data_IF_850049052084
#
_entry.id   IF_850049052084
#
_cell.length_a   1.000
_cell.length_b   1.000
_cell.length_c   1.000
_cell.angle_alpha   90.00
_cell.angle_beta   90.00
_cell.angle_gamma   90.00
#
_symmetry.space_group_name_H-M   'P 1'
#
loop_
_entity.id
_entity.type
_entity.pdbx_description
1 polymer ?
#
# COMPACT_ATOMS: atom_id res chain seq x y z
N UNK A 1 3.96 47.29 -6.09
CA UNK A 1 4.77 46.14 -5.65
C UNK A 1 3.94 45.98 -3.99
N UNK A 2 4.27 46.54 -3.32
CA UNK A 2 4.31 46.31 -1.65
C UNK A 2 2.85 45.52 -1.53
N UNK A 3 1.57 45.82 -2.30
CA UNK A 3 0.35 44.75 -2.41
C UNK A 3 0.31 43.33 -3.44
N UNK A 4 0.81 43.39 -4.03
CA UNK A 4 1.23 42.22 -4.87
C UNK A 4 2.54 41.15 -4.06
N UNK A 5 3.06 41.85 -3.03
CA UNK A 5 3.84 40.84 -2.15
C UNK A 5 3.20 40.37 -0.91
N UNK A 6 2.42 41.42 -0.30
CA UNK A 6 1.17 40.88 0.31
C UNK A 6 0.43 39.45 0.08
N UNK A 7 -0.09 39.65 -1.21
CA UNK A 7 -1.39 38.54 -1.63
C UNK A 7 -0.24 37.58 -2.09
N UNK A 8 0.58 37.29 -3.30
CA UNK A 8 1.56 36.31 -3.12
C UNK A 8 2.45 36.02 -1.08
N UNK A 9 2.45 36.57 -0.53
CA UNK A 9 3.09 36.38 0.92
C UNK A 9 0.92 35.12 1.49
N UNK A 10 0.62 35.97 1.70
CA UNK A 10 -0.67 35.06 1.92
C UNK A 10 -1.38 33.78 1.44
N UNK A 11 -0.65 33.71 0.14
CA UNK A 11 -1.13 32.60 -0.74
C UNK A 11 -0.91 31.47 -0.34
N UNK A 12 1.01 31.90 -0.10
CA UNK A 12 1.97 30.89 0.61
C UNK A 12 1.77 30.47 1.91
N UNK A 13 1.34 31.04 2.28
CA UNK A 13 0.57 31.11 3.61
C UNK A 13 -0.64 30.51 3.69
N UNK A 14 -1.47 30.51 3.06
CA UNK A 14 -2.70 29.34 3.33
C UNK A 14 -2.03 27.88 2.59
N UNK A 15 -1.77 27.78 1.76
CA UNK A 15 -0.81 26.82 1.15
C UNK A 15 -0.34 25.80 2.36
N UNK A 16 0.78 26.49 3.37
CA UNK A 16 1.58 25.88 4.67
C UNK A 16 0.31 25.55 5.37
N UNK A 17 -0.62 26.28 5.28
CA UNK A 17 -1.48 25.84 6.66
C UNK A 17 -2.41 24.85 5.94
N UNK A 18 -2.85 24.68 5.15
CA UNK A 18 -3.25 23.66 4.67
C UNK A 18 -2.18 22.44 4.75
N UNK A 19 -1.00 22.31 4.40
CA UNK A 19 -0.15 21.34 4.33
C UNK A 19 0.00 21.09 6.39
N UNK A 20 -0.03 22.16 6.59
CA UNK A 20 0.17 21.64 8.54
C UNK A 20 -1.32 20.70 9.10
N UNK A 21 -2.39 21.54 8.50
CA UNK A 21 -3.74 20.95 8.86
C UNK A 21 -3.78 18.96 8.28
N UNK A 22 -3.45 18.94 6.96
CA UNK A 22 -3.41 17.92 6.74
C UNK A 22 -2.08 17.07 7.34
N UNK A 23 -1.15 17.26 7.83
CA UNK A 23 -0.47 16.46 8.74
C UNK A 23 -0.69 16.53 10.19
N UNK A 24 -1.71 17.41 11.05
CA UNK A 24 -1.99 17.52 11.74
C UNK A 24 -3.19 16.25 11.92
N UNK A 25 -4.35 16.46 10.97
CA UNK A 25 -5.06 15.01 10.28
C UNK A 25 -4.72 13.75 10.74
N UNK A 26 -3.80 13.69 9.83
CA UNK A 26 -2.98 12.15 9.46
C UNK A 26 -2.62 11.83 10.80
N UNK A 27 -1.78 12.43 11.50
CA UNK A 27 -1.04 12.40 13.08
C UNK A 27 -2.34 11.93 14.20
N UNK A 28 -3.13 12.85 14.43
CA UNK A 28 -4.54 12.37 14.81
C UNK A 28 -5.22 10.91 14.84
N UNK A 29 -5.23 11.23 13.33
CA UNK A 29 -5.93 9.87 13.16
C UNK A 29 -5.15 8.78 12.91
N UNK A 30 -3.77 8.89 12.85
CA UNK A 30 -2.79 7.78 12.61
C UNK A 30 -2.87 7.30 14.46
N UNK A 31 -2.76 7.95 15.37
CA UNK A 31 -3.12 8.00 17.13
C UNK A 31 -4.81 7.11 17.41
N UNK A 32 -5.76 7.52 16.64
CA UNK A 32 -6.55 6.71 17.06
C UNK A 32 -6.61 5.39 16.69
N UNK A 33 -6.73 4.08 17.66
CA UNK A 33 -6.46 2.80 16.97
C UNK A 33 -7.93 2.33 16.81
N UNK A 34 -8.25 1.34 16.09
CA UNK A 34 -9.45 0.58 15.58
C UNK A 34 -8.86 -0.58 15.54
N UNK A 35 -9.56 -1.63 16.17
CA UNK A 35 -10.08 -3.05 15.81
C UNK A 35 -9.08 -3.74 16.95
N UNK A 36 -8.95 -3.15 18.04
CA UNK A 36 -7.90 -3.44 18.88
C UNK A 36 -8.13 -4.51 20.03
N UNK A 37 -9.42 -5.02 20.07
CA UNK A 37 -9.89 -6.72 20.03
C UNK A 37 -10.01 -7.41 19.10
N UNK A 38 -9.09 -8.47 19.02
CA UNK A 38 -8.28 -9.50 18.23
C UNK A 38 -9.29 -10.77 18.72
N UNK A 39 -9.43 -11.51 17.94
CA UNK A 39 -10.21 -12.60 18.21
C UNK A 39 -9.41 -13.67 19.05
N UNK A 40 -10.28 -14.35 19.65
CA UNK A 40 -9.65 -15.42 20.49
C UNK A 40 -9.41 -17.09 20.11
N UNK A 41 -9.95 -16.49 18.28
CA UNK A 41 -9.95 -17.96 17.55
C UNK A 41 -8.15 -18.13 17.35
N UNK A 42 -8.26 -19.37 16.89
CA UNK A 42 -6.80 -19.95 16.89
C UNK A 42 -6.17 -19.05 15.05
N UNK A 43 -4.74 -18.58 15.39
CA UNK A 43 -4.20 -17.90 14.50
C UNK A 43 -3.38 -18.75 13.21
N UNK A 44 -3.59 -19.11 12.35
CA UNK A 44 -3.40 -20.09 12.10
C UNK A 44 -1.92 -19.44 10.47
N UNK A 45 -2.35 -18.34 9.95
CA UNK A 45 -1.72 -18.06 9.11
C UNK A 45 -0.63 -16.74 9.50
N UNK A 46 0.41 -16.96 8.96
CA UNK A 46 1.33 -16.02 9.25
C UNK A 46 1.35 -14.64 7.95
N UNK A 47 1.46 -13.46 7.57
CA UNK A 47 1.76 -12.32 7.16
C UNK A 47 2.52 -11.38 7.61
N UNK A 48 2.69 -10.55 6.71
CA UNK A 48 4.11 -9.44 7.03
C UNK A 48 3.53 -7.96 6.59
N UNK A 49 3.79 -7.24 7.39
CA UNK A 49 3.36 -6.01 6.80
C UNK A 49 4.83 -5.01 6.55
N UNK A 50 5.24 -4.93 5.55
CA UNK A 50 6.66 -4.60 5.21
C UNK A 50 6.52 -2.83 4.78
N UNK A 51 7.64 -1.93 5.23
CA UNK A 51 7.86 -1.03 4.98
C UNK A 51 8.87 -0.67 3.69
N UNK A 52 9.00 0.13 2.84
CA UNK A 52 10.36 0.80 2.47
C UNK A 52 10.90 2.30 3.01
N UNK A 53 10.12 2.50 4.11
CA UNK A 53 10.20 3.62 4.44
C UNK A 53 9.25 4.60 4.51
N UNK A 54 8.29 4.62 3.23
CA UNK A 54 7.54 5.85 3.00
C UNK A 54 6.49 5.03 2.15
N UNK A 55 6.37 3.55 1.65
CA UNK A 55 5.16 3.08 1.10
C UNK A 55 4.83 1.87 1.92
N UNK A 56 4.00 1.01 2.09
CA UNK A 56 3.83 -0.36 2.74
C UNK A 56 2.96 -1.10 1.78
N UNK A 57 3.36 -2.15 1.88
CA UNK A 57 3.03 -3.68 1.68
C UNK A 57 2.78 -4.34 1.89
N UNK A 58 1.48 -5.47 1.57
CA UNK A 58 0.93 -6.85 2.43
C UNK A 58 1.78 -7.58 1.85
N UNK A 59 2.57 -8.22 2.85
CA UNK A 59 2.93 -9.93 2.09
C UNK A 59 2.21 -10.85 2.61
N UNK A 60 1.88 -12.33 2.02
CA UNK A 60 1.15 -13.17 2.36
C UNK A 60 1.88 -14.74 1.60
N UNK A 61 1.85 -15.42 2.35
CA UNK A 61 2.32 -16.77 1.85
C UNK A 61 1.97 -16.49 0.05
N UNK A 62 2.97 -17.37 -0.57
CA UNK A 62 2.52 -17.75 -1.87
C UNK A 62 0.91 -18.34 -2.10
N UNK A 63 1.33 -19.12 -1.59
CA UNK A 63 0.58 -20.90 -1.54
C UNK A 63 -0.15 -21.17 0.15
N UNK A 64 -1.12 -21.02 0.39
CA UNK A 64 -1.85 -22.08 1.06
C UNK A 64 -2.77 -22.58 0.95
N UNK A 65 -3.32 -23.60 1.82
CA UNK A 65 -4.76 -24.21 1.80
C UNK A 65 -6.28 -23.36 1.24
N UNK A 66 -6.30 -22.28 1.69
CA UNK A 66 -7.12 -21.44 1.25
C UNK A 66 -7.21 -20.60 -0.51
N UNK A 67 -5.77 -19.99 -0.44
CA UNK A 67 -5.57 -19.94 -2.22
C UNK A 67 -4.17 -19.85 -2.26
N UNK A 68 -3.93 -20.48 -3.96
CA UNK A 68 -2.86 -20.16 -4.48
C UNK A 68 -2.37 -19.04 -5.14
N UNK A 69 -1.77 -18.47 -4.99
CA UNK A 69 -2.11 -16.70 -5.41
C UNK A 69 -1.14 -16.86 -6.90
N UNK A 70 -0.80 -17.71 -7.61
CA UNK A 70 0.08 -17.84 -8.65
C UNK A 70 -1.44 -18.21 -9.75
N UNK A 71 -2.76 -19.15 -9.42
CA UNK A 71 -3.36 -18.88 -10.39
C UNK A 71 -4.27 -17.59 -10.67
N UNK A 72 -3.74 -16.41 -9.77
CA UNK A 72 -4.55 -14.95 -10.42
C UNK A 72 -2.90 -13.65 -11.05
N UNK A 73 -2.12 -13.75 -9.82
CA UNK A 73 -0.61 -13.35 -10.27
C UNK A 73 0.54 -14.49 -10.46
N UNK A 74 0.82 -14.19 -11.66
CA UNK A 74 1.94 -14.93 -12.55
C UNK A 74 3.21 -14.60 -12.20
N UNK A 75 3.71 -15.38 -11.42
CA UNK A 75 5.71 -15.04 -11.35
C UNK A 75 6.37 -15.00 -12.80
N UNK A 76 5.63 -15.36 -14.15
CA UNK A 76 6.12 -15.34 -15.55
C UNK A 76 6.38 -13.83 -15.71
N UNK A 77 5.29 -12.97 -15.77
CA UNK A 77 5.03 -12.03 -15.51
C UNK A 77 6.35 -11.21 -14.91
N UNK A 78 7.34 -11.67 -14.02
CA UNK A 78 8.40 -11.34 -13.54
C UNK A 78 9.82 -11.00 -14.45
N UNK A 79 10.67 -10.25 -14.44
CA UNK A 79 11.90 -10.39 -15.24
C UNK A 79 12.91 -11.38 -15.01
N UNK A 80 12.87 -12.58 -13.02
CA UNK A 80 13.18 -13.32 -12.98
C UNK A 80 12.99 -14.75 -13.39
N UNK A 81 11.32 -14.80 -14.04
CA UNK A 81 10.91 -16.16 -14.53
C UNK A 81 10.41 -16.79 -13.11
N UNK A 82 10.26 -17.87 -13.01
CA UNK A 82 9.56 -18.70 -12.59
C UNK A 82 10.82 -19.32 -11.78
N UNK A 83 11.10 -18.44 -10.05
CA UNK A 83 11.72 -19.25 -8.93
C UNK A 83 10.91 -20.12 -7.99
N UNK A 84 11.79 -20.46 -7.14
CA UNK A 84 11.03 -21.13 -6.10
C UNK A 84 10.85 -20.02 -4.89
N UNK A 85 9.61 -19.06 -4.80
CA UNK A 85 9.23 -18.10 -4.31
C UNK A 85 8.07 -18.77 -3.07
N UNK A 86 8.23 -18.07 -1.73
CA UNK A 86 7.42 -18.54 -0.69
C UNK A 86 6.31 -17.50 -0.21
N UNK A 87 6.83 -16.54 -0.73
CA UNK A 87 5.59 -15.17 -0.30
C UNK A 87 5.69 -13.99 -2.09
N UNK A 88 4.28 -13.68 -1.51
CA UNK A 88 4.30 -12.66 -2.57
C UNK A 88 3.85 -10.84 -1.79
N UNK A 89 3.84 -9.94 -2.17
CA UNK A 89 3.84 -8.72 -1.18
C UNK A 89 3.01 -8.12 -2.46
N UNK A 90 2.42 -7.54 -1.74
CA UNK A 90 0.77 -6.53 -2.59
C UNK A 90 1.46 -5.27 -1.91
N UNK A 91 1.13 -4.57 -3.39
CA UNK A 91 1.16 -2.60 -2.74
C UNK A 91 0.07 -2.46 -3.87
N UNK A 92 -0.02 -1.46 -3.48
CA UNK A 92 -1.21 -0.31 -3.93
C UNK A 92 -0.87 1.37 -4.15
N UNK A 93 -0.09 1.94 -5.23
CA UNK A 93 -0.08 3.05 -6.04
C UNK A 93 -0.89 3.89 -6.68
N UNK A 94 -0.07 5.15 -7.11
CA UNK A 94 -0.21 5.77 -8.10
C UNK A 94 0.82 5.27 -9.44
N UNK A 95 -0.19 4.84 -10.77
CA UNK A 95 0.90 4.01 -11.86
C UNK A 95 1.76 5.20 -12.55
N UNK A 96 1.36 6.41 -12.56
CA UNK A 96 2.11 7.24 -13.27
C UNK A 96 3.04 7.98 -11.74
N UNK A 97 3.37 7.82 -10.84
CA UNK A 97 4.65 7.66 -9.86
C UNK A 97 4.99 6.70 -10.09
N UNK A 98 4.71 5.23 -10.34
CA UNK A 98 5.25 4.43 -10.41
C UNK A 98 6.35 4.15 -11.60
N UNK A 99 5.33 4.95 -12.92
CA UNK A 99 6.11 4.71 -14.10
C UNK A 99 7.33 5.55 -14.05
N UNK A 100 7.41 6.93 -13.15
CA UNK A 100 8.14 8.19 -13.50
C UNK A 100 9.13 8.26 -12.25
N UNK A 101 8.50 7.50 -11.22
CA UNK A 101 9.33 7.89 -9.76
C UNK A 101 9.68 6.58 -9.25
N UNK A 102 11.03 5.96 -10.08
CA UNK A 102 11.04 4.31 -9.59
C UNK A 102 12.09 4.14 -8.39
N UNK A 103 12.71 5.96 -8.04
CA UNK A 103 13.24 6.04 -6.96
C UNK A 103 12.81 7.50 -6.06
N UNK A 104 12.79 7.32 -4.67
CA UNK A 104 12.31 8.40 -4.22
C UNK A 104 13.51 9.55 -4.36
N UNK A 105 14.77 9.23 -4.96
CA UNK A 105 15.17 10.57 -5.29
C UNK A 105 14.71 11.44 -6.55
N UNK A 106 14.05 10.29 -7.46
CA UNK A 106 13.49 11.05 -8.23
C UNK A 106 12.19 12.11 -8.64
N UNK A 107 11.65 12.26 -7.27
CA UNK A 107 10.53 12.76 -7.00
C UNK A 107 10.71 14.18 -7.32
N UNK A 108 10.14 14.18 -8.38
CA UNK A 108 9.58 15.55 -8.74
C UNK A 108 8.47 16.61 -8.51
N UNK A 109 7.82 17.74 -7.86
CA UNK A 109 7.29 18.18 -7.27
C UNK A 109 6.05 18.72 -8.04
N UNK A 110 5.97 18.33 -9.54
CA UNK A 110 4.50 18.25 -10.79
C UNK A 110 4.38 17.19 -10.53
N UNK A 111 5.21 15.70 -10.14
CA UNK A 111 5.07 14.67 -10.19
C UNK A 111 3.48 14.05 -8.91
N UNK A 112 4.50 14.87 -7.92
CA UNK A 112 3.66 14.94 -6.41
C UNK A 112 2.43 15.48 -6.40
N UNK A 113 2.52 16.60 -7.41
CA UNK A 113 1.34 17.45 -7.40
C UNK A 113 -0.02 16.49 -8.13
N UNK A 114 0.58 16.09 -9.15
CA UNK A 114 -0.49 15.99 -9.76
C UNK A 114 -1.15 14.19 -9.13
N UNK A 115 0.17 12.96 -8.68
CA UNK A 115 -0.60 12.50 -8.11
C UNK A 115 -1.61 12.43 -6.60
N UNK A 116 -1.33 13.57 -6.02
CA UNK A 116 -2.07 14.31 -5.04
C UNK A 116 -3.57 15.11 -5.20
N UNK A 117 -3.20 15.99 -6.47
CA UNK A 117 -4.41 16.85 -6.63
C UNK A 117 -5.38 16.16 -8.18
N UNK A 118 -4.51 15.41 -8.85
CA UNK A 118 -5.39 14.94 -9.97
C UNK A 118 -5.70 13.75 -9.84
N UNK A 119 -7.17 13.12 -10.39
CA UNK A 119 -7.66 11.72 -10.95
C UNK A 119 -6.15 10.98 -11.97
N UNK A 120 -5.75 10.14 -10.70
CA UNK A 120 -4.30 9.58 -12.06
C UNK A 120 -4.93 7.74 -11.70
N UNK A 121 -4.90 7.22 -12.70
CA UNK A 121 -4.61 5.73 -12.44
C UNK A 121 -3.80 5.14 -11.44
N UNK A 122 -4.34 4.30 -10.66
CA UNK A 122 -3.73 3.07 -9.63
C UNK A 122 -2.91 1.49 -10.80
N UNK A 123 -2.15 1.75 -9.67
CA UNK A 123 -1.61 -0.01 -9.79
C UNK A 123 -1.39 -0.82 -8.80
N UNK A 124 -1.09 -2.15 -8.99
CA UNK A 124 -0.88 -3.09 -7.98
C UNK A 124 1.09 -3.46 -8.24
N UNK A 125 1.05 -3.29 -7.43
CA UNK A 125 2.75 -3.79 -7.05
C UNK A 125 2.59 -4.98 -6.68
N UNK A 126 3.40 -6.08 -7.37
CA UNK A 126 3.51 -7.23 -6.96
C UNK A 126 4.77 -8.05 -6.73
N UNK A 127 5.41 -8.13 -5.67
CA UNK A 127 6.87 -8.61 -5.47
C UNK A 127 7.03 -9.96 -4.68
N UNK A 128 7.50 -11.16 -5.68
CA UNK A 128 7.67 -12.54 -4.95
C UNK A 128 8.89 -12.64 -4.43
N UNK A 129 8.81 -13.37 -3.42
CA UNK A 129 10.19 -13.52 -2.29
C UNK A 129 10.36 -15.17 -1.99
N UNK A 130 11.54 -15.27 -1.00
CA UNK A 130 11.82 -16.47 -1.09
C UNK A 130 11.91 -17.02 0.23
N UNK A 131 11.82 -15.58 0.90
CA UNK A 131 11.93 -15.85 2.73
C UNK A 131 11.43 -14.22 2.78
N UNK A 132 10.72 -14.04 4.06
CA UNK A 132 10.49 -12.99 5.34
C UNK A 132 12.00 -12.84 5.93
N UNK A 133 12.29 -11.79 6.65
CA UNK A 133 12.81 -11.10 7.64
C UNK A 133 12.16 -10.41 8.34
N UNK A 134 11.77 -10.57 9.96
CA UNK A 134 10.92 -9.62 10.62
C UNK A 134 12.18 -8.85 11.03
N UNK A 135 12.17 -7.28 10.97
CA UNK A 135 13.06 -6.21 11.14
C UNK A 135 12.23 -5.15 11.39
N UNK A 136 12.78 -3.89 11.67
CA UNK A 136 12.44 -2.14 11.92
C UNK A 136 11.20 -2.21 11.00
N UNK A 137 11.12 -2.32 9.55
CA UNK A 137 10.52 -2.09 8.39
C UNK A 137 9.31 -3.53 8.24
N UNK A 138 9.61 -4.55 8.94
CA UNK A 138 8.87 -5.49 8.30
C UNK A 138 8.14 -6.68 9.48
N UNK A 139 7.16 -6.22 10.07
CA UNK A 139 6.49 -6.98 11.05
C UNK A 139 6.02 -8.32 10.73
N UNK A 140 5.84 -9.24 11.47
CA UNK A 140 5.49 -10.65 11.19
C UNK A 140 4.16 -10.31 12.08
N UNK A 141 2.67 -11.00 11.64
CA UNK A 141 1.47 -11.11 12.05
C UNK A 141 0.79 -12.22 11.88
N UNK A 142 0.34 -13.35 13.14
CA UNK A 142 -0.39 -14.41 12.67
C UNK A 142 -1.87 -13.88 13.27
N UNK A 143 -2.61 -14.63 12.01
CA UNK A 143 -3.97 -14.22 11.71
C UNK A 143 -4.87 -15.47 11.60
N UNK A 144 -6.24 -14.99 12.10
CA UNK A 144 -6.75 -16.22 11.77
C UNK A 144 -7.61 -16.39 10.12
N UNK A 145 -8.13 -17.59 10.17
CA UNK A 145 -8.47 -17.97 8.22
C UNK A 145 -9.16 -16.72 7.90
N UNK A 146 -10.53 -16.61 8.83
CA UNK A 146 -11.07 -15.36 8.32
C UNK A 146 -10.45 -14.11 8.13
N UNK A 147 -9.91 -13.87 9.01
CA UNK A 147 -8.70 -12.47 8.91
C UNK A 147 -8.25 -13.04 7.57
N UNK A 148 -7.68 -13.63 7.17
CA UNK A 148 -6.63 -14.30 6.09
C UNK A 148 -7.93 -13.94 4.76
N UNK A 149 -8.65 -14.38 4.82
CA UNK A 149 -9.47 -14.86 3.72
C UNK A 149 -9.99 -12.88 3.19
N UNK A 150 -10.58 -12.36 3.76
CA UNK A 150 -11.02 -10.77 3.99
C UNK A 150 -9.69 -10.07 3.28
N UNK A 151 -8.64 -10.18 3.85
CA UNK A 151 -7.42 -9.99 3.28
C UNK A 151 -6.89 -10.30 2.27
N UNK A 152 -7.22 -11.31 1.53
CA UNK A 152 -7.07 -11.78 -0.16
C UNK A 152 -8.30 -11.21 -0.58
N UNK A 153 -9.63 -11.14 -0.02
CA UNK A 153 -10.73 -10.67 -0.57
C UNK A 153 -10.65 -8.85 -1.00
N UNK A 154 -10.05 -7.88 -0.47
CA UNK A 154 -9.80 -6.70 -0.13
C UNK A 154 -8.49 -6.29 -1.39
N UNK A 155 -7.38 -7.67 -1.37
CA UNK A 155 -6.28 -7.54 -2.28
C UNK A 155 -6.73 -7.57 -3.67
N UNK A 156 -7.66 -9.12 -3.75
CA UNK A 156 -8.12 -9.47 -5.09
C UNK A 156 -9.27 -8.35 -5.70
N UNK A 157 -10.05 -7.87 -5.05
CA UNK A 157 -10.88 -6.61 -5.08
C UNK A 157 -10.09 -5.16 -5.45
N UNK A 158 -8.93 -5.34 -5.15
CA UNK A 158 -8.33 -4.09 -5.75
C UNK A 158 -7.29 -4.28 -7.24
N UNK A 159 -7.47 -5.47 -8.35
CA UNK A 159 -7.10 -5.45 -8.95
C UNK A 159 -8.20 -4.89 -10.35
N UNK A 160 -7.53 -4.21 -11.02
CA UNK A 160 -8.93 -4.29 -12.89
C UNK A 160 -8.38 -5.98 -13.56
N UNK A 161 -9.61 -5.79 -13.78
CA UNK A 161 -9.59 -7.45 -14.32
C UNK A 161 -10.59 -7.35 -15.82
N UNK A 162 -9.78 -7.76 -16.86
CA UNK A 162 -10.74 -8.19 -17.83
C UNK A 162 -12.36 -8.84 -17.83
N UNK A 163 -12.54 -9.05 -19.36
CA UNK A 163 -13.96 -9.49 -18.89
C UNK A 163 -13.97 -11.18 -18.33
N UNK A 164 -13.09 -12.35 -18.35
CA UNK A 164 -12.61 -13.09 -17.97
C UNK A 164 -12.20 -13.45 -16.19
N UNK A 165 -12.16 -11.98 -15.68
CA UNK A 165 -11.74 -11.98 -14.27
C UNK A 165 -10.14 -12.30 -14.41
N UNK A 166 -9.69 -12.23 -15.15
CA UNK A 166 -7.74 -12.04 -14.76
C UNK A 166 -6.82 -10.40 -14.95
N UNK A 167 -6.50 -10.69 -13.88
CA UNK A 167 -6.06 -9.30 -13.81
C UNK A 167 -5.40 -8.47 -14.78
N UNK A 168 -5.10 -7.53 -14.79
CA UNK A 168 -4.38 -6.78 -16.06
C UNK A 168 -3.20 -6.34 -16.29
N UNK A 169 -2.22 -6.94 -16.10
CA UNK A 169 -0.64 -7.16 -16.20
C UNK A 169 -0.23 -5.64 -17.29
N UNK A 170 1.03 -5.11 -16.12
CA UNK A 170 1.34 -3.79 -17.15
C UNK A 170 2.68 -4.03 -17.52
N UNK A 171 2.63 -4.90 -18.76
CA UNK A 171 4.07 -5.31 -19.12
C UNK A 171 5.55 -4.27 -19.30
N UNK A 172 6.42 -4.81 -19.07
CA UNK A 172 7.73 -3.60 -19.12
C UNK A 172 7.68 -2.39 -18.12
N UNK A 173 6.79 -2.62 -17.20
CA UNK A 173 6.90 -2.28 -15.96
C UNK A 173 7.52 -2.27 -14.60
N UNK A 174 8.89 -2.49 -14.34
CA UNK A 174 9.70 -3.17 -13.10
C UNK A 174 10.44 -2.55 -12.51
N UNK A 175 10.82 -2.65 -11.15
CA UNK A 175 11.69 -2.35 -10.04
C UNK A 175 12.89 -3.22 -10.20
N UNK A 176 12.37 -4.40 -9.78
CA UNK A 176 13.32 -5.36 -10.15
C UNK A 176 13.21 -7.04 -10.52
N UNK A 177 13.86 -7.73 -10.75
CA UNK A 177 13.79 -9.10 -11.48
C UNK A 177 12.75 -9.70 -10.68
N UNK A 178 12.07 -9.77 -9.33
CA UNK A 178 11.21 -10.63 -8.96
C UNK A 178 9.68 -9.87 -8.82
N UNK A 179 9.52 -8.67 -9.42
CA UNK A 179 8.48 -8.13 -9.54
C UNK A 179 7.60 -7.66 -10.52
N UNK A 180 6.45 -7.21 -10.81
CA UNK A 180 5.48 -7.13 -11.91
C UNK A 180 5.00 -6.41 -11.88
N UNK A 181 3.89 -5.64 -12.86
CA UNK A 181 2.58 -4.59 -12.37
C UNK A 181 1.39 -4.90 -12.85
N UNK A 182 0.41 -4.65 -12.44
CA UNK A 182 -1.22 -4.72 -12.55
C UNK A 182 -2.09 -3.48 -12.14
N UNK A 183 -2.90 -3.46 -13.39
CA UNK A 183 -3.86 -2.29 -13.44
C UNK A 183 -4.84 -2.37 -11.98
N UNK A 184 -5.09 -1.20 -11.27
CA UNK A 184 -5.18 -1.69 -10.08
C UNK A 184 -6.87 -0.64 -10.12
N UNK A 185 -7.73 -0.87 -9.17
CA UNK A 185 -9.22 -0.17 -9.19
C UNK A 185 -8.96 1.30 -8.34
N UNK A 186 -9.46 1.82 -9.08
CA UNK A 186 -9.96 3.43 -8.09
C UNK A 186 -8.54 4.24 -8.99
N UNK A 187 -8.21 5.75 -7.98
CA UNK A 187 -7.12 6.39 -8.16
C UNK A 187 -6.55 6.77 -6.79
N UNK A 188 -5.33 7.32 -6.53
CA UNK A 188 -4.43 8.03 -5.84
C UNK A 188 -4.65 9.24 -5.82
N UNK A 189 -5.41 9.72 -4.41
CA UNK A 189 -5.34 10.70 -3.91
C UNK A 189 -5.11 11.41 -2.66
N UNK A 190 -4.98 12.73 -2.15
CA UNK A 190 -4.44 12.96 -0.65
C UNK A 190 -5.22 12.72 0.04
N UNK A 191 -6.33 11.68 0.47
CA UNK A 191 -7.28 11.26 1.31
C UNK A 191 -7.48 9.47 1.22
N UNK A 192 -6.35 9.33 -0.48
CA UNK A 192 -6.62 7.69 -0.45
C UNK A 192 -5.01 7.37 -1.42
N UNK A 193 -4.22 7.26 -0.33
CA UNK A 193 -2.61 6.76 -0.12
C UNK A 193 -2.17 5.58 -0.32
N UNK A 194 -1.38 5.21 -0.74
CA UNK A 194 -0.73 3.37 -0.67
C UNK A 194 -0.46 2.96 0.97
N UNK A 195 -0.51 3.79 1.51
CA UNK A 195 -0.36 3.74 3.08
C UNK A 195 -1.87 3.76 3.68
N UNK A 196 -2.74 4.75 2.77
CA UNK A 196 -4.10 4.55 3.24
C UNK A 196 -4.82 3.24 2.86
N UNK A 197 -4.47 2.86 2.28
CA UNK A 197 -4.74 1.33 1.05
C UNK A 197 -4.48 0.15 2.09
N UNK A 198 -3.24 -0.10 2.65
CA UNK A 198 -2.52 -1.01 3.78
C UNK A 198 -3.12 -1.00 4.78
N UNK A 199 -3.63 0.22 5.21
CA UNK A 199 -4.47 0.66 6.36
C UNK A 199 -6.14 0.14 6.37
N UNK A 200 -6.74 0.00 5.28
CA UNK A 200 -8.04 -0.11 4.85
C UNK A 200 -7.78 -1.17 4.62
N UNK A 201 -7.01 -2.13 4.19
CA UNK A 201 -7.03 -3.95 4.33
C UNK A 201 -6.83 -4.41 5.23
N UNK A 202 -6.38 -3.62 6.80
CA UNK A 202 -5.91 -4.40 7.62
C UNK A 202 -7.41 -3.98 8.63
N UNK A 203 -7.91 -2.62 8.48
CA UNK A 203 -9.28 -2.47 8.71
C UNK A 203 -10.19 -3.45 8.54
N UNK A 204 -10.21 -3.90 7.11
CA UNK A 204 -11.23 -4.57 6.33
C UNK A 204 -11.33 -6.06 6.98
N UNK A 205 -10.15 -6.53 6.99
CA UNK A 205 -9.49 -7.71 8.15
C UNK A 205 -10.10 -7.66 9.24
N UNK A 206 -10.59 -7.10 9.92
CA UNK A 206 -10.65 -6.81 11.49
C UNK A 206 -9.07 -6.56 12.40
N UNK A 207 -8.16 -6.53 11.71
CA UNK A 207 -6.97 -6.61 12.30
C UNK A 207 -6.43 -5.48 12.73
N UNK A 208 -5.63 -4.79 14.09
CA UNK A 208 -4.88 -3.51 14.71
C UNK A 208 -5.23 -2.70 13.54
N UNK A 209 -5.49 -1.53 13.60
CA UNK A 209 -4.94 -0.34 12.67
C UNK A 209 -5.70 0.88 13.34
N UNK A 210 -4.73 1.79 12.16
CA UNK A 210 -5.16 3.57 12.57
C UNK A 210 -6.81 3.84 11.84
N UNK A 211 -7.32 4.64 12.53
CA UNK A 211 -8.61 5.12 12.00
C UNK A 211 -8.71 5.87 10.62
N UNK A 212 -7.36 6.66 10.59
CA UNK A 212 -7.22 6.70 9.27
C UNK A 212 -5.66 7.63 9.18
N UNK A 213 -4.48 6.74 8.28
CA UNK A 213 -3.08 6.99 8.04
C UNK A 213 -2.63 7.20 6.63
N UNK A 214 -2.41 8.44 6.23
CA UNK A 214 -1.02 8.27 4.91
C UNK A 214 -0.11 8.00 4.99
N UNK A 215 0.58 7.57 6.60
CA UNK A 215 1.63 7.55 7.00
C UNK A 215 2.41 6.34 7.42
N UNK A 216 3.27 5.56 7.02
CA UNK A 216 4.09 4.67 7.45
C UNK A 216 3.85 3.88 9.07
N UNK A 217 4.57 4.91 9.34
CA UNK A 217 4.58 5.75 11.02
C UNK A 217 2.73 5.20 11.76
N UNK A 218 2.22 5.39 11.56
CA UNK A 218 0.66 4.90 11.67
C UNK A 218 0.03 3.82 12.13
N UNK A 219 0.70 3.21 10.65
CA UNK A 219 0.42 1.59 10.49
C UNK A 219 1.04 1.02 11.54
N UNK A 220 2.75 1.40 11.62
CA UNK A 220 3.71 0.37 12.36
C UNK A 220 3.20 0.90 13.97
N UNK A 221 2.48 1.88 14.37
CA UNK A 221 1.97 2.18 15.56
C UNK A 221 1.10 1.35 16.15
N UNK A 222 0.44 1.06 14.89
CA UNK A 222 -0.59 -0.16 15.20
C UNK A 222 -0.20 -0.99 16.20
N UNK A 223 1.10 -1.58 15.58
CA UNK A 223 1.72 -3.17 15.89
C UNK A 223 2.71 -3.01 16.88
N UNK A 224 3.20 -1.92 17.25
CA UNK A 224 4.00 -1.48 18.28
C UNK A 224 3.59 -1.54 20.12
N UNK A 225 1.87 -1.71 19.82
CA UNK A 225 1.35 -1.51 21.09
C UNK A 225 0.65 -2.84 21.38
N UNK A 226 1.07 -4.06 20.70
CA UNK A 226 0.86 -5.42 20.99
C UNK A 226 2.05 -6.28 21.34
#
# INVERSE_FOLDING_TARGET
MLKAFKYVFDFVAAIVIVIILYIIVGITGSLIPVNTKQPSAEKEFEIFIQSNGVHTDIVMPLKNEILDWRDFVDPSHTRAGNVDFAFVAFGWGDLGFYETTPEWSDLKPGIAFRAMFLDSPAAMHVKFKHYMIEDENSISIMVTEKQYEALVGYILKSFSRDGNGAPLNIPNLHYAGNDTFYQAEGSLTLLKTCNTWTNNALKHAGLPASLWTPFVEGIFYSYSRY
#
